data_IF_238570051219
#
_entry.id   IF_238570051219
#
_cell.length_a   1.000
_cell.length_b   1.000
_cell.length_c   1.000
_cell.angle_alpha   90.00
_cell.angle_beta   90.00
_cell.angle_gamma   90.00
#
_symmetry.space_group_name_H-M   'P 1'
#
loop_
_entity.id
_entity.type
_entity.pdbx_description
1 polymer ?
#
# COMPACT_ATOMS: atom_id res chain seq x y z
N UNK A 1 12.73 49.97 21.27
CA UNK A 1 13.35 50.18 19.99
C UNK A 1 13.11 49.43 18.84
N UNK A 2 12.64 50.04 17.78
CA UNK A 2 12.42 49.72 16.52
C UNK A 2 13.28 48.99 15.55
N UNK A 3 13.40 48.17 14.93
CA UNK A 3 13.71 47.72 13.70
C UNK A 3 13.06 46.78 13.11
N UNK A 4 12.11 47.29 12.12
CA UNK A 4 11.78 46.11 10.84
C UNK A 4 12.44 46.04 10.00
N UNK A 5 12.35 44.80 9.53
CA UNK A 5 13.03 44.68 8.21
C UNK A 5 11.79 43.66 7.48
N UNK A 6 11.17 44.65 6.12
CA UNK A 6 10.60 44.15 5.19
C UNK A 6 11.42 43.85 4.30
N UNK A 7 11.27 42.50 3.25
CA UNK A 7 12.15 42.31 2.08
C UNK A 7 10.97 41.96 1.15
N UNK A 8 10.44 42.63 0.13
CA UNK A 8 9.82 42.91 -0.80
C UNK A 8 9.97 41.61 -2.12
N UNK A 9 9.40 41.20 -2.21
CA UNK A 9 8.30 41.07 -3.26
C UNK A 9 9.76 40.86 -4.78
N UNK A 10 9.56 39.79 -5.61
CA UNK A 10 9.71 40.36 -7.06
C UNK A 10 9.54 39.02 -7.33
N UNK A 11 8.19 39.06 -8.22
CA UNK A 11 7.68 38.58 -9.30
C UNK A 11 8.28 38.34 -10.50
N UNK A 12 9.16 36.87 -11.57
CA UNK A 12 9.14 37.12 -12.32
C UNK A 12 8.46 35.78 -13.06
N UNK A 13 7.30 36.29 -13.37
CA UNK A 13 6.23 35.43 -14.59
C UNK A 13 7.40 35.31 -15.80
N UNK A 14 7.58 34.15 -16.47
CA UNK A 14 8.37 33.99 -18.01
C UNK A 14 7.69 32.82 -18.37
N UNK A 15 6.80 33.42 -19.15
CA UNK A 15 5.60 32.29 -20.18
C UNK A 15 6.91 32.41 -21.48
N UNK A 16 6.75 30.90 -21.63
CA UNK A 16 7.27 30.34 -23.40
C UNK A 16 6.47 29.65 -23.93
N UNK A 17 5.58 29.89 -24.63
CA UNK A 17 5.48 28.83 -25.12
C UNK A 17 5.50 28.76 -26.55
N UNK A 18 5.72 27.41 -27.25
CA UNK A 18 5.77 27.27 -29.00
C UNK A 18 5.99 25.70 -28.88
N UNK A 19 6.09 25.12 -29.52
CA UNK A 19 5.24 25.00 -30.99
C UNK A 19 5.04 23.08 -31.49
N UNK A 20 3.78 23.07 -31.93
CA UNK A 20 3.20 22.05 -32.95
C UNK A 20 4.27 21.51 -33.72
N UNK A 21 5.04 20.01 -33.90
CA UNK A 21 4.93 19.96 -35.13
C UNK A 21 4.68 18.46 -35.58
N UNK A 22 3.58 18.83 -35.96
CA UNK A 22 3.32 17.13 -37.13
C UNK A 22 4.33 16.45 -38.21
N UNK A 23 4.25 15.54 -38.02
CA UNK A 23 4.90 14.46 -39.16
C UNK A 23 4.10 13.20 -39.34
N UNK A 24 3.14 13.61 -40.43
CA UNK A 24 2.46 12.63 -41.14
C UNK A 24 3.54 12.36 -42.75
N UNK A 25 3.14 10.85 -42.70
CA UNK A 25 3.27 10.42 -43.69
C UNK A 25 3.00 8.64 -43.72
N UNK A 26 2.21 8.35 -44.53
CA UNK A 26 1.94 6.84 -44.88
C UNK A 26 2.91 5.90 -45.63
N UNK A 27 2.98 4.82 -45.39
CA UNK A 27 4.04 4.52 -46.82
C UNK A 27 2.78 2.69 -46.68
N UNK A 28 2.28 2.76 -47.87
CA UNK A 28 1.38 1.66 -48.59
C UNK A 28 2.30 0.50 -48.45
N UNK A 29 1.59 -0.69 -48.19
CA UNK A 29 1.03 -1.74 -49.17
C UNK A 29 1.65 -3.35 -49.40
N UNK A 30 0.44 -4.58 -49.94
CA UNK A 30 0.62 -5.61 -50.23
C UNK A 30 0.82 -6.59 -48.89
N UNK A 31 -0.13 -7.65 -48.94
CA UNK A 31 -0.83 -8.49 -49.43
C UNK A 31 -2.10 -9.36 -49.14
N UNK A 32 -2.84 -9.30 -49.51
CA UNK A 32 -3.88 -10.59 -49.67
C UNK A 32 -3.73 -11.98 -48.89
N UNK A 33 -3.99 -12.49 -48.28
CA UNK A 33 -4.67 -14.17 -48.67
C UNK A 33 -5.99 -14.34 -47.90
N UNK A 34 -6.60 -14.66 -48.30
CA UNK A 34 -7.98 -14.82 -48.52
C UNK A 34 -7.74 -16.59 -48.68
N UNK A 35 -8.68 -17.34 -47.94
CA UNK A 35 -9.13 -18.87 -47.21
C UNK A 35 -9.85 -18.98 -46.41
N UNK A 36 -11.45 -19.19 -46.34
CA UNK A 36 -12.08 -19.90 -46.55
C UNK A 36 -12.57 -20.89 -45.57
N UNK A 37 -13.95 -20.72 -45.06
CA UNK A 37 -14.87 -20.85 -44.81
C UNK A 37 -15.18 -22.20 -43.89
N UNK A 38 -15.25 -22.85 -43.25
CA UNK A 38 -16.46 -23.89 -42.35
C UNK A 38 -16.83 -23.74 -41.02
N UNK A 39 -17.96 -23.41 -40.96
CA UNK A 39 -19.30 -23.98 -40.01
C UNK A 39 -18.63 -25.21 -39.48
N UNK A 40 -18.71 -25.08 -38.07
CA UNK A 40 -19.40 -26.35 -37.01
C UNK A 40 -20.14 -25.43 -36.05
N UNK A 41 -21.23 -25.62 -35.25
CA UNK A 41 -21.73 -25.39 -34.25
C UNK A 41 -21.57 -26.58 -33.25
N UNK A 42 -20.68 -26.37 -32.01
CA UNK A 42 -20.98 -27.38 -31.05
C UNK A 42 -21.21 -26.54 -29.76
N UNK A 43 -22.74 -26.84 -29.15
CA UNK A 43 -22.77 -26.58 -28.63
C UNK A 43 -22.00 -27.13 -26.92
N UNK A 44 -21.16 -26.76 -26.43
CA UNK A 44 -20.64 -27.08 -25.48
C UNK A 44 -21.05 -26.34 -24.02
N UNK A 45 -21.76 -27.18 -23.55
CA UNK A 45 -21.90 -26.09 -21.89
C UNK A 45 -20.60 -25.72 -21.32
N UNK A 46 -20.35 -24.65 -20.72
CA UNK A 46 -18.84 -24.49 -19.81
C UNK A 46 -19.68 -23.72 -18.73
N UNK A 47 -19.93 -24.90 -17.87
CA UNK A 47 -20.03 -24.77 -16.70
C UNK A 47 -18.57 -23.90 -16.38
N UNK A 48 -18.79 -22.47 -15.51
CA UNK A 48 -18.41 -20.98 -15.52
C UNK A 48 -17.89 -21.40 -14.12
N UNK A 49 -17.56 -22.31 -13.22
CA UNK A 49 -17.61 -22.57 -12.23
C UNK A 49 -16.75 -20.99 -11.59
N UNK A 50 -17.52 -19.46 -11.65
CA UNK A 50 -16.76 -18.68 -10.82
C UNK A 50 -16.25 -19.38 -9.37
N UNK A 51 -15.10 -19.25 -9.17
CA UNK A 51 -14.73 -19.36 -8.20
C UNK A 51 -15.07 -18.25 -7.74
N UNK A 52 -15.75 -18.10 -6.73
CA UNK A 52 -15.95 -16.88 -5.96
C UNK A 52 -14.80 -16.64 -5.17
N UNK A 53 -13.62 -15.49 -5.69
CA UNK A 53 -12.64 -15.42 -4.82
C UNK A 53 -13.34 -14.97 -3.53
N UNK A 54 -13.96 -15.39 -2.70
CA UNK A 54 -14.54 -14.24 -1.20
C UNK A 54 -13.17 -13.58 -0.84
N UNK A 55 -13.36 -12.47 -1.08
CA UNK A 55 -12.33 -11.47 -0.48
C UNK A 55 -13.13 -11.06 0.48
N UNK A 56 -12.62 -11.83 1.99
CA UNK A 56 -13.58 -11.68 3.05
C UNK A 56 -12.83 -10.35 3.14
N UNK A 57 -13.93 -8.96 2.88
CA UNK A 57 -13.94 -7.55 3.27
C UNK A 57 -13.28 -7.56 4.75
N UNK A 58 -12.77 -7.17 5.30
CA UNK A 58 -12.12 -6.47 6.90
C UNK A 58 -12.66 -5.32 6.48
N UNK A 59 -13.71 -4.66 7.96
CA UNK A 59 -14.23 -3.38 8.26
C UNK A 59 -13.98 -3.11 9.69
N UNK A 60 -14.00 -1.94 10.07
CA UNK A 60 -13.72 -1.95 11.51
C UNK A 60 -14.53 -0.81 11.96
N UNK A 61 -15.07 -1.28 13.62
CA UNK A 61 -16.14 -0.55 13.96
C UNK A 61 -15.70 0.79 13.78
N UNK A 62 -14.68 1.16 14.07
CA UNK A 62 -14.06 2.80 13.84
C UNK A 62 -14.16 3.47 12.56
N UNK A 63 -14.41 4.14 11.65
CA UNK A 63 -14.27 4.34 10.79
C UNK A 63 -13.52 5.06 10.03
N UNK A 64 -12.74 5.90 10.71
CA UNK A 64 -11.36 6.28 11.00
C UNK A 64 -10.50 5.50 10.92
N UNK A 65 -10.49 4.69 11.57
CA UNK A 65 -9.34 3.85 12.01
C UNK A 65 -9.46 2.55 10.58
N UNK A 66 -10.69 2.30 10.09
CA UNK A 66 -10.56 1.47 8.92
C UNK A 66 -10.10 2.11 7.84
N UNK A 67 -10.16 4.13 7.83
CA UNK A 67 -10.03 4.55 6.27
C UNK A 67 -8.02 4.37 6.77
N UNK A 68 -7.78 4.17 7.91
CA UNK A 68 -6.37 3.87 8.11
C UNK A 68 -5.64 2.83 8.09
N UNK A 69 -6.59 2.01 8.30
CA UNK A 69 -6.18 0.28 7.99
C UNK A 69 -6.00 -0.09 6.46
N UNK A 70 -7.15 0.49 5.28
CA UNK A 70 -6.93 0.13 3.95
C UNK A 70 -5.64 0.87 3.55
N UNK A 71 -4.83 1.94 4.03
CA UNK A 71 -3.63 2.53 4.03
C UNK A 71 -2.50 1.67 4.79
N UNK A 72 -2.81 1.14 5.85
CA UNK A 72 -1.71 -0.12 6.05
C UNK A 72 -1.33 -1.02 5.42
N UNK A 73 -2.62 -1.90 4.77
CA UNK A 73 -2.66 -2.76 3.59
C UNK A 73 -1.77 -2.22 2.43
N UNK A 74 -1.94 -1.28 1.77
CA UNK A 74 -0.82 -0.49 1.22
C UNK A 74 0.60 -0.28 1.56
N UNK A 75 0.71 0.23 2.74
CA UNK A 75 2.36 0.38 2.82
C UNK A 75 3.05 -0.91 3.29
N UNK A 76 1.86 -2.38 3.91
CA UNK A 76 2.35 -3.62 4.16
C UNK A 76 3.19 -4.37 2.83
N UNK A 77 2.16 -4.23 1.83
CA UNK A 77 2.32 -5.08 0.31
C UNK A 77 3.66 -3.47 -0.20
N UNK A 78 3.47 -2.81 0.07
CA UNK A 78 4.68 -1.75 -0.86
C UNK A 78 6.46 -2.79 -0.19
N UNK A 79 6.17 -2.25 1.44
CA UNK A 79 7.29 -2.90 2.39
C UNK A 79 7.52 -4.69 1.82
N UNK A 80 6.50 -5.19 1.35
CA UNK A 80 7.40 -6.75 0.78
C UNK A 80 7.37 -6.71 -0.17
N UNK A 81 7.72 -5.76 -1.24
CA UNK A 81 7.81 -5.58 -2.83
C UNK A 81 9.35 -4.51 -2.72
N UNK A 82 9.36 -3.90 -1.20
CA UNK A 82 10.54 -2.91 -1.40
C UNK A 82 10.00 -1.55 -2.05
N UNK A 83 9.05 -1.36 -2.34
CA UNK A 83 8.31 0.31 -3.09
C UNK A 83 8.58 1.00 -2.03
N UNK A 84 9.78 1.45 -1.86
CA UNK A 84 9.70 2.47 -1.15
C UNK A 84 9.11 3.88 -1.41
N UNK A 85 8.46 4.18 -2.49
CA UNK A 85 7.91 5.32 -2.34
C UNK A 85 6.23 5.06 -2.75
N UNK A 86 5.84 4.12 -2.65
CA UNK A 86 4.17 3.76 -2.12
C UNK A 86 4.11 3.92 -0.71
N UNK A 87 5.78 2.68 -0.23
CA UNK A 87 5.63 3.13 1.29
C UNK A 87 5.16 4.29 1.73
N UNK A 88 6.09 5.38 1.70
CA UNK A 88 5.90 7.05 2.09
C UNK A 88 4.77 7.39 1.51
N UNK A 89 3.73 7.12 0.80
CA UNK A 89 2.96 7.85 0.42
C UNK A 89 1.63 7.36 1.24
N UNK A 90 1.40 5.92 1.26
CA UNK A 90 0.84 4.88 2.14
C UNK A 90 0.85 5.30 3.56
N UNK A 91 2.08 5.87 4.05
CA UNK A 91 2.54 6.17 5.83
C UNK A 91 2.04 7.78 6.09
N UNK A 92 2.34 8.43 4.88
CA UNK A 92 1.52 9.94 4.67
C UNK A 92 0.01 9.67 5.23
N UNK A 93 -0.46 9.16 4.68
CA UNK A 93 -1.83 9.00 4.35
C UNK A 93 -2.44 8.06 5.84
N UNK A 94 -1.50 7.60 6.39
CA UNK A 94 -1.68 6.81 7.49
C UNK A 94 -1.68 7.89 8.66
N UNK A 95 -0.49 8.70 8.89
CA UNK A 95 0.00 9.67 9.72
C UNK A 95 -1.25 10.78 9.52
N UNK A 96 -1.67 11.51 8.31
CA UNK A 96 -2.74 12.29 8.61
C UNK A 96 -4.55 11.43 9.47
N UNK A 97 -4.76 10.78 8.87
CA UNK A 97 -5.73 9.64 9.41
C UNK A 97 -5.57 8.91 11.25
N UNK A 98 -4.18 8.72 11.48
CA UNK A 98 -3.84 8.73 12.76
C UNK A 98 -4.39 9.98 14.11
N UNK A 99 -4.00 11.20 13.28
CA UNK A 99 -4.17 12.01 14.21
C UNK A 99 -5.56 12.92 14.27
N UNK A 100 -6.12 12.34 13.79
CA UNK A 100 -7.86 12.09 13.82
C UNK A 100 -8.52 11.26 14.57
N UNK A 101 -7.32 10.20 15.50
CA UNK A 101 -8.10 8.99 16.12
C UNK A 101 -7.90 9.48 17.59
N UNK A 102 -8.20 9.28 18.21
CA UNK A 102 -7.89 9.11 20.17
C UNK A 102 -7.13 7.78 20.20
N UNK A 103 -5.76 7.94 21.02
CA UNK A 103 -4.89 7.53 21.23
C UNK A 103 -3.95 6.62 20.04
N UNK A 104 -4.35 7.25 18.80
CA UNK A 104 -3.23 7.01 18.26
C UNK A 104 -2.32 7.78 17.21
N UNK A 105 -1.71 8.68 18.68
CA UNK A 105 -0.35 9.62 18.45
C UNK A 105 0.75 8.88 18.07
N UNK A 106 1.13 7.98 18.52
CA UNK A 106 2.39 7.09 18.64
C UNK A 106 2.70 6.79 16.94
N UNK A 107 0.91 5.80 16.65
CA UNK A 107 1.13 5.92 15.60
C UNK A 107 1.16 6.28 14.35
N UNK A 108 0.69 7.83 14.14
CA UNK A 108 1.01 8.90 13.40
C UNK A 108 2.53 9.19 13.45
N UNK A 109 3.64 9.22 14.65
CA UNK A 109 4.45 9.54 14.51
C UNK A 109 5.56 8.31 14.21
N UNK A 110 4.96 7.02 14.37
CA UNK A 110 5.72 6.00 13.36
C UNK A 110 5.07 6.34 11.60
N UNK A 111 4.19 6.35 11.46
CA UNK A 111 4.03 6.71 10.28
C UNK A 111 4.58 7.90 9.53
N UNK A 112 4.79 8.86 10.36
CA UNK A 112 5.63 9.89 9.70
C UNK A 112 7.10 9.56 9.65
N UNK A 113 7.65 8.73 10.61
CA UNK A 113 9.01 8.38 10.28
C UNK A 113 9.37 7.44 9.07
N UNK A 114 8.38 6.51 8.90
CA UNK A 114 8.36 5.85 7.54
C UNK A 114 8.01 6.93 5.90
N UNK A 115 7.34 8.05 5.96
CA UNK A 115 7.05 8.87 4.95
C UNK A 115 8.78 9.93 4.68
N UNK A 116 9.29 9.86 5.66
CA UNK A 116 10.17 10.99 6.09
C UNK A 116 11.47 10.50 5.45
N UNK A 117 11.84 8.83 4.82
CA UNK A 117 12.91 8.18 5.07
C UNK A 117 12.88 7.55 3.48
N UNK A 118 13.77 7.37 2.53
CA UNK A 118 13.67 6.45 1.48
C UNK A 118 14.95 5.28 2.14
N UNK A 119 15.28 4.95 3.30
CA UNK A 119 15.81 3.89 3.75
C UNK A 119 14.92 2.90 3.99
N UNK A 120 14.71 1.39 3.17
CA UNK A 120 13.85 0.56 3.74
C UNK A 120 13.69 -0.37 4.86
N UNK A 121 15.17 -0.18 5.06
CA UNK A 121 15.60 -0.59 6.19
C UNK A 121 14.77 0.12 7.93
N UNK A 122 15.03 1.64 7.30
CA UNK A 122 14.57 2.78 8.40
C UNK A 122 12.73 2.77 8.50
N UNK A 123 12.14 2.28 6.94
CA UNK A 123 11.04 2.13 7.43
C UNK A 123 10.64 1.02 7.95
N UNK A 124 10.91 -0.19 7.85
CA UNK A 124 10.84 -1.73 8.52
C UNK A 124 11.09 -1.28 9.80
N UNK A 125 11.81 -0.23 10.12
CA UNK A 125 11.91 -0.52 11.72
C UNK A 125 10.48 0.40 12.46
N UNK A 126 10.55 1.29 11.73
CA UNK A 126 9.16 2.32 12.08
C UNK A 126 8.24 1.44 12.18
N UNK A 127 7.93 0.91 10.98
CA UNK A 127 6.90 0.20 10.81
C UNK A 127 6.54 -1.33 11.86
N UNK A 128 7.43 -1.58 13.04
CA UNK A 128 7.12 -2.13 13.70
C UNK A 128 6.62 -1.20 14.92
N UNK A 129 7.22 -0.25 15.45
CA UNK A 129 6.51 0.68 16.53
C UNK A 129 5.04 1.13 15.56
N UNK A 130 4.60 1.12 14.72
CA UNK A 130 3.29 1.60 13.90
C UNK A 130 2.65 0.02 14.22
N UNK A 131 2.98 -1.03 13.89
CA UNK A 131 2.23 -2.59 13.76
C UNK A 131 1.97 -2.25 15.80
N UNK A 132 2.25 -2.56 16.61
CA UNK A 132 2.35 -2.30 18.22
C UNK A 132 1.49 -1.19 18.57
N UNK A 133 1.14 -0.21 18.23
CA UNK A 133 0.28 0.72 18.18
C UNK A 133 -1.39 0.21 17.13
N UNK A 134 -0.87 0.06 15.87
CA UNK A 134 -2.59 -0.60 15.65
C UNK A 134 -2.57 -1.65 15.94
N UNK A 135 -2.19 -2.83 16.66
CA UNK A 135 -2.63 -4.03 16.83
C UNK A 135 -3.30 -3.62 18.42
N UNK A 136 -2.89 -2.91 18.66
CA UNK A 136 -3.42 -2.67 20.83
C UNK A 136 -4.68 -1.87 20.15
N UNK A 137 -4.81 -0.85 19.39
CA UNK A 137 -6.26 -0.25 18.94
C UNK A 137 -7.13 -1.26 18.16
N UNK A 138 -7.06 -2.12 17.56
CA UNK A 138 -7.90 -2.97 17.20
C UNK A 138 -8.17 -4.19 18.44
N UNK A 139 -7.18 -4.27 19.10
CA UNK A 139 -8.07 -5.19 20.32
C UNK A 139 -9.00 -4.66 21.24
N UNK A 140 -8.69 -2.99 20.94
CA UNK A 140 -9.43 -2.46 22.12
C UNK A 140 -11.11 -1.82 21.02
N UNK A 141 -11.48 -1.75 19.56
CA UNK A 141 -11.74 -1.10 19.20
C UNK A 141 -12.83 -2.07 18.37
N UNK A 142 -12.08 -3.18 18.08
CA UNK A 142 -12.50 -4.69 17.58
C UNK A 142 -12.84 -4.20 16.04
N UNK A 143 -13.12 -5.49 15.52
CA UNK A 143 -13.72 -5.40 14.39
C UNK A 143 -15.39 -5.62 14.06
N UNK A 144 -15.74 -5.26 12.99
CA UNK A 144 -17.30 -5.30 12.73
C UNK A 144 -17.71 -6.43 11.53
N UNK A 145 -16.50 -6.50 11.03
CA UNK A 145 -16.59 -8.02 9.93
C UNK A 145 -14.90 -8.23 9.11
N UNK A 146 -15.50 -9.34 8.96
CA UNK A 146 -13.90 -10.41 8.83
C UNK A 146 -12.73 -11.18 9.84
N UNK A 147 -12.03 -11.11 9.47
CA UNK A 147 -10.78 -11.64 10.67
C UNK A 147 -9.70 -11.46 9.99
N UNK A 148 -8.19 -10.58 11.05
CA UNK A 148 -7.49 -10.74 11.37
C UNK A 148 -6.50 -11.58 12.21
N UNK A 149 -5.30 -11.47 11.03
CA UNK A 149 -4.25 -12.11 11.65
C UNK A 149 -3.29 -11.98 12.38
N UNK A 150 -2.57 -11.79 13.38
CA UNK A 150 -1.46 -11.31 14.07
C UNK A 150 -0.03 -11.93 13.32
N UNK A 151 0.45 -12.10 12.44
CA UNK A 151 1.87 -12.82 12.27
C UNK A 151 2.56 -12.27 12.66
N UNK A 152 3.81 -13.07 13.16
CA UNK A 152 5.36 -12.67 13.99
C UNK A 152 6.45 -13.57 13.21
N UNK A 153 7.72 -12.40 13.09
CA UNK A 153 8.75 -13.39 13.02
C UNK A 153 10.25 -12.98 13.75
N UNK A 154 10.39 -14.09 14.27
CA UNK A 154 11.46 -13.97 15.32
C UNK A 154 12.64 -13.19 15.01
N UNK A 155 13.22 -13.52 13.77
CA UNK A 155 14.16 -13.34 13.06
C UNK A 155 14.18 -11.51 12.51
N UNK A 156 12.84 -11.25 12.50
CA UNK A 156 12.84 -9.23 12.14
C UNK A 156 13.60 -8.61 13.05
N UNK A 157 14.02 -7.49 11.93
CA UNK A 157 14.76 -6.52 13.01
C UNK A 157 15.99 -6.61 14.13
N UNK A 158 17.05 -8.06 13.00
CA UNK A 158 18.21 -8.41 13.90
C UNK A 158 17.69 -9.31 15.32
N UNK A 159 16.89 -10.09 15.30
CA UNK A 159 16.63 -11.36 15.72
C UNK A 159 15.64 -10.35 17.51
N UNK A 160 15.14 -9.42 17.06
CA UNK A 160 14.34 -8.50 17.99
C UNK A 160 13.12 -9.39 17.72
N UNK A 161 12.66 -9.79 16.90
CA UNK A 161 11.06 -10.46 16.23
C UNK A 161 10.34 -8.85 15.87
N UNK A 162 9.59 -9.30 15.10
CA UNK A 162 8.26 -8.25 14.73
C UNK A 162 7.19 -8.68 14.07
N UNK A 163 6.25 -7.85 14.73
CA UNK A 163 4.81 -8.63 14.18
C UNK A 163 3.87 -7.61 12.97
N UNK A 164 3.05 -7.97 12.34
CA UNK A 164 2.25 -7.38 11.61
C UNK A 164 0.88 -8.27 11.33
N UNK A 165 0.06 -6.99 11.02
CA UNK A 165 -1.23 -7.70 10.48
C UNK A 165 -1.72 -8.58 8.83
N UNK A 166 -2.06 -9.42 8.98
CA UNK A 166 -3.05 -10.13 7.63
C UNK A 166 -3.74 -10.29 7.29
N UNK A 167 -4.75 -10.23 6.28
CA UNK A 167 -5.69 -10.98 6.38
C UNK A 167 -5.84 -12.52 6.03
N UNK A 168 -4.94 -12.94 5.63
CA UNK A 168 -4.45 -14.35 5.50
C UNK A 168 -3.75 -15.06 6.41
N UNK A 169 -4.09 -16.50 6.31
CA UNK A 169 -2.91 -16.78 7.20
C UNK A 169 -1.55 -17.11 6.62
N UNK A 170 -1.57 -17.11 5.25
CA UNK A 170 -0.25 -16.94 4.17
C UNK A 170 0.43 -15.87 4.75
N UNK A 171 2.23 -16.49 5.13
CA UNK A 171 2.99 -15.76 5.43
C UNK A 171 3.66 -14.70 4.47
N UNK A 172 3.54 -13.63 4.11
CA UNK A 172 4.36 -12.62 3.42
C UNK A 172 4.80 -11.35 4.30
N UNK A 173 6.51 -11.49 4.70
CA UNK A 173 7.10 -11.08 5.56
C UNK A 173 7.47 -9.78 4.82
N UNK A 174 7.01 -8.35 5.49
CA UNK A 174 7.39 -6.85 5.14
C UNK A 174 8.32 -6.45 5.55
N UNK A 175 9.30 -7.34 6.09
CA UNK A 175 10.69 -6.89 6.98
C UNK A 175 11.48 -7.63 5.99
N UNK A 176 11.39 -7.96 5.32
CA UNK A 176 12.51 -8.96 4.87
C UNK A 176 12.66 -8.86 3.00
N UNK A 177 11.34 -8.69 2.96
CA UNK A 177 11.25 -9.02 1.15
C UNK A 177 11.29 -10.14 0.62
N UNK A 178 12.04 -10.37 -0.66
CA UNK A 178 11.84 -11.51 -1.31
C UNK A 178 13.03 -12.36 -0.31
N UNK A 179 13.73 -11.91 0.08
CA UNK A 179 15.30 -12.48 1.43
C UNK A 179 14.33 -13.99 1.94
N UNK A 180 13.45 -13.20 2.95
CA UNK A 180 12.71 -14.52 3.61
C UNK A 180 11.50 -14.12 3.67
N UNK A 181 10.88 -13.94 2.42
CA UNK A 181 8.89 -13.64 2.43
C UNK A 181 7.98 -14.77 3.29
N UNK A 182 8.56 -15.87 3.52
CA UNK A 182 7.85 -16.71 4.77
C UNK A 182 8.18 -16.95 5.65
N UNK A 183 9.44 -16.29 6.11
CA UNK A 183 9.64 -16.03 7.76
C UNK A 183 8.66 -15.91 8.84
N UNK A 184 8.19 -16.42 9.87
CA UNK A 184 7.33 -15.86 10.24
C UNK A 184 6.07 -17.28 10.25
N UNK A 185 4.78 -16.92 11.62
CA UNK A 185 3.59 -17.42 11.76
C UNK A 185 2.58 -16.97 12.41
N UNK A 186 1.35 -17.19 12.10
CA UNK A 186 0.09 -16.92 12.73
C UNK A 186 0.50 -16.93 14.45
N UNK A 187 0.22 -15.84 15.00
CA UNK A 187 0.10 -16.14 16.64
C UNK A 187 -1.15 -15.77 17.09
N UNK A 188 -1.84 -14.76 17.01
CA UNK A 188 -3.32 -14.54 16.84
C UNK A 188 -4.22 -14.04 16.06
N UNK A 189 -5.60 -14.32 16.48
CA UNK A 189 -6.59 -14.24 15.29
C UNK A 189 -7.34 -13.25 16.24
N UNK A 190 -7.79 -12.15 15.91
CA UNK A 190 -8.68 -10.73 16.10
C UNK A 190 -9.91 -11.30 15.49
#
# INVERSE_FOLDING_TARGET
MKKGNQFALLCFITILAAACSDNNKPSTGHDQHVHGTQTSASAGKTSTGAIALTSTTITLKDPNLDAVYQQYQVLTKALVVEDVNTAKTAALAIETGAREIKGAAAMARAAAEISSTSDVKAQRLAFASLNEDLIKLLKDVGLDQGKLYVAHCPMALNDQGASWLSTTKEIRNPYFGDSMLTCGSVTETL
#
